data_IF_685895241079
#
_entry.id   IF_685895241079
#
_cell.length_a   1.000
_cell.length_b   1.000
_cell.length_c   1.000
_cell.angle_alpha   90.00
_cell.angle_beta   90.00
_cell.angle_gamma   90.00
#
_symmetry.space_group_name_H-M   'P 1'
#
loop_
_entity.id
_entity.type
_entity.pdbx_description
1 polymer ?
#
# COMPACT_ATOMS: atom_id res chain seq x y z
N UNK A 1 -24.77 13.96 34.22
CA UNK A 1 -24.42 13.35 33.62
C UNK A 1 -24.79 12.88 32.22
N UNK A 2 -25.92 13.04 31.36
CA UNK A 2 -26.43 12.55 30.86
C UNK A 2 -25.81 13.48 29.40
N UNK A 3 -25.46 14.65 29.62
CA UNK A 3 -24.80 15.39 28.92
C UNK A 3 -23.35 15.03 28.52
N UNK A 4 -22.66 14.59 29.83
CA UNK A 4 -20.95 14.48 29.86
C UNK A 4 -21.22 12.68 28.96
N UNK A 5 -22.10 11.81 29.10
CA UNK A 5 -22.18 10.51 28.23
C UNK A 5 -22.47 10.91 26.85
N UNK A 6 -23.65 11.77 26.65
CA UNK A 6 -23.36 12.02 24.84
C UNK A 6 -22.13 12.62 24.53
N UNK A 7 -21.33 13.59 25.29
CA UNK A 7 -20.43 13.92 24.63
C UNK A 7 -18.73 13.05 24.51
N UNK A 8 -18.90 12.06 25.54
CA UNK A 8 -18.43 11.03 25.46
C UNK A 8 -18.24 9.54 24.44
N UNK A 9 -19.97 10.04 23.84
CA UNK A 9 -20.25 8.72 22.92
C UNK A 9 -20.12 9.88 21.50
N UNK A 10 -20.42 10.89 21.56
CA UNK A 10 -20.03 12.03 20.01
C UNK A 10 -18.35 11.49 19.93
N UNK A 11 -17.49 11.80 21.07
CA UNK A 11 -16.10 11.51 20.62
C UNK A 11 -15.26 9.98 20.50
N UNK A 12 -16.54 8.75 20.77
CA UNK A 12 -16.02 7.66 20.68
C UNK A 12 -16.18 7.75 19.29
N UNK A 13 -17.31 8.28 18.82
CA UNK A 13 -17.55 7.52 17.27
C UNK A 13 -16.72 8.24 16.23
N UNK A 14 -16.19 9.49 16.21
CA UNK A 14 -15.11 10.32 15.87
C UNK A 14 -14.00 9.49 16.03
N UNK A 15 -13.11 9.05 16.96
CA UNK A 15 -12.24 7.91 17.47
C UNK A 15 -12.10 6.67 16.58
N UNK A 16 -13.55 6.23 15.84
CA UNK A 16 -13.41 5.03 15.40
C UNK A 16 -13.12 5.37 13.80
N UNK A 17 -13.04 6.70 13.26
CA UNK A 17 -12.76 6.86 11.53
C UNK A 17 -11.71 6.80 10.88
N UNK A 18 -11.22 6.31 11.79
CA UNK A 18 -9.39 6.03 11.72
C UNK A 18 -9.45 4.68 11.38
N UNK A 19 -9.61 3.70 9.54
CA UNK A 19 -9.17 2.49 9.94
C UNK A 19 -7.42 2.33 9.61
N UNK A 20 -6.90 1.83 10.77
CA UNK A 20 -5.31 1.47 10.96
C UNK A 20 -5.01 0.45 9.59
N UNK A 21 -5.85 -0.53 9.26
CA UNK A 21 -5.46 -1.68 8.51
C UNK A 21 -5.40 -1.04 7.12
N UNK A 22 -6.64 -0.15 6.90
CA UNK A 22 -6.17 0.23 5.48
C UNK A 22 -4.83 0.99 5.43
N UNK A 23 -4.51 1.55 6.47
CA UNK A 23 -3.27 2.56 6.20
C UNK A 23 -2.03 1.76 6.33
N UNK A 24 -2.18 0.37 7.15
CA UNK A 24 -0.85 -0.59 6.42
C UNK A 24 -0.74 -0.52 5.08
N UNK A 25 -1.77 -1.45 4.48
CA UNK A 25 -1.92 -1.46 3.12
C UNK A 25 -1.82 -0.56 2.46
N UNK A 26 -2.17 0.39 2.41
CA UNK A 26 -1.69 1.79 1.49
C UNK A 26 -0.36 2.39 1.73
N UNK A 27 0.03 1.76 2.31
CA UNK A 27 1.68 2.66 3.11
C UNK A 27 2.71 1.22 2.68
N UNK A 28 2.11 0.30 2.76
CA UNK A 28 2.85 -0.87 2.16
C UNK A 28 2.83 -1.00 0.57
N UNK A 29 1.54 -0.98 -0.01
CA UNK A 29 1.74 -0.62 -1.72
C UNK A 29 2.41 0.21 -1.87
N UNK A 30 2.67 1.63 -1.36
CA UNK A 30 3.26 2.76 -2.08
C UNK A 30 4.75 2.26 -1.98
N UNK A 31 5.26 1.62 -0.73
CA UNK A 31 6.39 1.35 -0.61
C UNK A 31 6.79 0.62 -1.81
N UNK A 32 5.92 -0.89 -2.21
CA UNK A 32 5.72 -1.96 -3.13
C UNK A 32 6.09 -1.29 -4.52
N UNK A 33 5.44 -0.41 -4.72
CA UNK A 33 5.55 0.30 -6.06
C UNK A 33 6.89 0.85 -6.46
N UNK A 34 7.33 1.67 -5.27
CA UNK A 34 8.62 2.39 -5.84
C UNK A 34 9.37 0.89 -6.08
N UNK A 35 10.05 0.16 -5.06
CA UNK A 35 10.75 -1.33 -5.07
C UNK A 35 10.39 -1.87 -6.48
N UNK A 36 8.94 -2.49 -6.85
CA UNK A 36 8.58 -2.92 -8.36
C UNK A 36 8.95 -2.49 -9.16
N UNK A 37 9.00 -0.35 -9.52
CA UNK A 37 9.31 0.52 -10.37
C UNK A 37 11.11 0.15 -10.76
N UNK A 38 11.59 0.82 -9.77
CA UNK A 38 12.99 0.04 -9.58
C UNK A 38 13.51 -1.20 -10.11
N UNK A 39 13.12 -2.20 -9.59
CA UNK A 39 13.38 -3.52 -10.22
C UNK A 39 13.23 -3.61 -11.85
N UNK A 40 11.83 -3.02 -12.15
CA UNK A 40 11.54 -3.09 -13.38
C UNK A 40 12.51 -2.41 -14.07
N UNK A 41 12.72 -1.44 -14.10
CA UNK A 41 14.01 -0.41 -15.12
C UNK A 41 15.23 -1.03 -14.62
N UNK A 42 15.85 -1.69 -13.98
CA UNK A 42 17.17 -2.62 -13.28
C UNK A 42 16.63 -3.38 -14.66
N UNK A 43 16.02 -4.25 -14.42
CA UNK A 43 15.53 -5.34 -15.34
C UNK A 43 15.49 -5.18 -17.23
N UNK A 44 15.23 -4.19 -17.07
CA UNK A 44 14.81 -3.84 -18.61
C UNK A 44 16.42 -3.30 -19.25
N UNK A 45 17.26 -2.74 -18.17
CA UNK A 45 18.84 -2.66 -18.55
C UNK A 45 19.25 -4.12 -18.36
N UNK A 46 18.72 -5.15 -17.81
CA UNK A 46 19.70 -6.19 -17.38
C UNK A 46 19.06 -6.94 -19.73
N UNK A 47 17.92 -6.90 -19.34
CA UNK A 47 17.34 -7.32 -21.09
C UNK A 47 17.87 -7.00 -22.01
N UNK A 48 18.27 -5.44 -22.39
CA UNK A 48 18.80 -4.72 -23.19
C UNK A 48 20.27 -5.01 -23.57
N UNK A 49 20.67 -5.38 -22.69
CA UNK A 49 22.44 -5.76 -22.11
C UNK A 49 22.56 -7.30 -22.47
N UNK A 50 21.66 -8.41 -22.40
CA UNK A 50 21.34 -9.61 -22.36
C UNK A 50 21.69 -10.05 -21.44
N UNK A 51 21.72 -9.67 -20.19
CA UNK A 51 22.16 -10.22 -18.66
C UNK A 51 20.37 -10.85 -18.25
N UNK A 52 19.45 -10.89 -18.72
CA UNK A 52 18.38 -11.42 -18.55
C UNK A 52 17.92 -12.12 -19.77
N UNK A 53 17.51 -13.59 -20.35
CA UNK A 53 17.21 -13.80 -21.77
C UNK A 53 15.76 -13.38 -22.02
N UNK A 54 14.86 -13.90 -20.92
CA UNK A 54 13.60 -13.92 -20.79
C UNK A 54 12.79 -12.52 -20.53
N UNK A 55 11.91 -12.74 -21.16
CA UNK A 55 10.42 -11.20 -20.80
C UNK A 55 9.93 -11.45 -19.26
N UNK A 56 9.65 -12.59 -19.38
CA UNK A 56 8.85 -13.02 -17.77
C UNK A 56 8.61 -12.04 -16.83
N UNK A 57 9.59 -12.04 -16.24
CA UNK A 57 10.40 -11.39 -15.35
C UNK A 57 9.62 -9.83 -15.51
N UNK A 58 10.12 -9.03 -16.70
CA UNK A 58 9.47 -7.69 -16.74
C UNK A 58 8.01 -7.55 -16.80
N UNK A 59 7.29 -8.63 -17.48
CA UNK A 59 5.52 -8.74 -17.27
C UNK A 59 5.29 -9.37 -15.94
N UNK A 60 5.66 -9.77 -15.46
CA UNK A 60 4.92 -10.45 -13.60
C UNK A 60 5.42 -8.54 -12.44
N UNK A 61 6.51 -8.00 -13.05
CA UNK A 61 6.65 -6.79 -12.54
C UNK A 61 5.69 -5.87 -12.80
N UNK A 62 5.20 -5.65 -13.74
CA UNK A 62 4.53 -4.73 -14.37
C UNK A 62 3.00 -4.81 -14.39
N UNK A 63 2.73 -6.01 -14.03
CA UNK A 63 1.36 -6.77 -13.70
C UNK A 63 1.39 -6.74 -11.92
N UNK A 64 2.39 -6.46 -11.56
CA UNK A 64 2.71 -6.15 -9.82
C UNK A 64 2.13 -4.39 -9.72
N UNK A 65 2.57 -3.40 -11.06
CA UNK A 65 2.79 -2.22 -10.69
C UNK A 65 1.02 -2.25 -10.99
N UNK A 66 0.26 -2.61 -12.23
CA UNK A 66 -0.78 -2.05 -12.36
C UNK A 66 -1.96 -2.71 -10.53
N UNK A 67 -1.59 -3.59 -10.37
CA UNK A 67 -2.25 -4.38 -9.05
C UNK A 67 -2.01 -3.09 -7.80
N UNK A 68 -0.61 -3.01 -7.76
CA UNK A 68 -0.79 -2.21 -6.35
C UNK A 68 -1.00 -0.37 -7.13
N UNK A 69 -1.30 -0.06 -8.24
CA UNK A 69 -2.44 1.24 -8.57
C UNK A 69 -3.54 0.96 -8.35
N UNK A 70 -4.27 -0.34 -8.02
CA UNK A 70 -5.38 -0.16 -7.87
C UNK A 70 -5.95 -0.41 -6.37
N UNK A 71 -5.06 -0.20 -5.72
CA UNK A 71 -4.60 -0.59 -4.01
C UNK A 71 -4.74 0.47 -3.91
N UNK A 72 -3.87 1.53 -4.77
CA UNK A 72 -3.22 2.97 -4.69
C UNK A 72 -4.67 3.85 -4.71
N UNK A 73 -5.42 3.22 -6.00
CA UNK A 73 -6.64 4.22 -5.65
C UNK A 73 -7.74 3.83 -5.00
N UNK A 74 -7.41 3.02 -3.88
CA UNK A 74 -8.47 2.90 -2.27
C UNK A 74 -8.50 4.24 -1.95
N UNK A 75 -8.66 5.59 -1.95
CA UNK A 75 -8.68 6.72 -1.37
C UNK A 75 -9.93 6.36 -0.17
N UNK A 76 -9.35 6.36 1.46
CA UNK A 76 -10.14 6.60 2.54
C UNK A 76 -11.64 7.47 2.40
N UNK A 77 -12.63 7.23 2.43
CA UNK A 77 -13.43 7.89 2.79
C UNK A 77 -13.95 8.94 4.07
N UNK A 78 -12.58 8.86 4.82
CA UNK A 78 -12.53 9.07 5.89
C UNK A 78 -11.70 10.18 5.99
N UNK A 79 -10.79 11.02 4.41
CA UNK A 79 -10.37 12.08 4.21
C UNK A 79 -11.37 13.38 3.31
N UNK A 80 -11.15 13.99 3.93
CA UNK A 80 -11.82 15.31 3.57
C UNK A 80 -11.95 15.62 1.98
N UNK A 81 -13.06 16.42 1.45
CA UNK A 81 -12.90 16.55 -0.36
C UNK A 81 -11.87 17.39 -0.80
N UNK A 82 -11.01 18.27 0.18
CA UNK A 82 -9.97 18.99 -0.29
C UNK A 82 -8.79 17.62 0.17
N UNK A 83 -8.45 16.92 0.56
CA UNK A 83 -7.76 15.90 0.71
C UNK A 83 -7.50 15.00 -0.38
N UNK A 84 -8.73 14.43 -0.30
CA UNK A 84 -9.20 13.57 -1.61
C UNK A 84 -9.00 14.40 -3.41
N UNK A 85 -9.06 15.63 -3.14
CA UNK A 85 -8.70 15.95 -4.38
C UNK A 85 -6.94 16.84 -4.64
N UNK A 86 -6.39 16.19 -3.27
CA UNK A 86 -4.77 16.87 -3.16
C UNK A 86 -3.86 14.97 -3.78
N UNK A 87 -5.27 13.68 -3.30
CA UNK A 87 -4.37 12.76 -3.54
C UNK A 87 -5.10 11.93 -5.18
N UNK A 88 -5.72 12.82 -5.65
CA UNK A 88 -6.49 12.44 -6.88
C UNK A 88 -5.47 12.89 -7.91
N UNK A 89 -5.18 14.06 -8.07
CA UNK A 89 -4.50 14.29 -8.99
C UNK A 89 -3.06 14.02 -9.17
N UNK A 90 -2.20 13.40 -8.34
CA UNK A 90 -0.51 12.53 -8.63
C UNK A 90 -1.19 11.16 -9.09
N UNK A 91 -2.41 10.34 -8.11
CA UNK A 91 -2.97 9.18 -8.83
C UNK A 91 -3.35 9.35 -10.41
N UNK A 92 -3.97 10.19 -10.77
CA UNK A 92 -4.64 10.24 -12.20
C UNK A 92 -3.26 10.42 -13.01
N UNK A 93 -2.47 11.16 -12.94
CA UNK A 93 -0.95 11.44 -13.51
C UNK A 93 -0.15 9.79 -13.08
N UNK A 94 0.07 9.29 -12.24
CA UNK A 94 0.35 7.92 -12.29
C UNK A 94 0.10 7.29 -12.67
N UNK A 95 -1.71 7.33 -13.23
CA UNK A 95 -2.77 6.36 -13.95
C UNK A 95 -1.77 6.34 -15.37
N UNK A 96 -2.08 7.54 -15.93
CA UNK A 96 -1.44 7.92 -17.52
C UNK A 96 -0.02 7.56 -17.84
N UNK A 97 1.20 7.62 -16.58
CA UNK A 97 2.33 7.09 -16.48
C UNK A 97 2.33 5.35 -16.90
N UNK A 98 1.24 4.93 -15.92
CA UNK A 98 1.26 3.54 -15.73
C UNK A 98 1.16 2.58 -17.41
N UNK A 99 0.06 3.34 -17.66
CA UNK A 99 -0.45 3.04 -19.45
C UNK A 99 0.63 3.07 -20.17
N UNK A 100 0.89 4.49 -20.24
CA UNK A 100 2.31 5.04 -21.26
C UNK A 100 3.34 4.13 -21.18
N UNK A 101 3.42 3.49 -19.82
CA UNK A 101 4.59 2.72 -20.06
C UNK A 101 4.46 1.01 -20.35
N UNK A 102 3.02 0.80 -19.98
CA UNK A 102 2.88 -0.08 -20.79
C UNK A 102 3.46 -0.71 -22.56
N UNK A 103 2.54 0.51 -23.53
CA UNK A 103 2.83 1.13 -24.74
C UNK A 103 3.95 0.79 -25.09
N UNK A 104 5.19 1.64 -24.37
CA UNK A 104 6.07 1.82 -24.45
C UNK A 104 7.01 0.48 -24.46
N UNK A 105 6.61 -0.55 -22.93
CA UNK A 105 6.87 -1.90 -22.73
C UNK A 105 6.95 -2.98 -24.01
N UNK A 106 5.97 -2.86 -23.99
CA UNK A 106 5.46 -3.72 -25.43
C UNK A 106 6.44 -3.26 -26.53
N UNK A 107 6.45 -1.93 -27.27
CA UNK A 107 7.25 -1.68 -28.32
C UNK A 107 8.86 -2.04 -28.03
N UNK A 108 8.98 -1.95 -26.77
CA UNK A 108 10.78 -2.37 -26.13
C UNK A 108 10.74 -3.84 -26.49
N UNK A 109 10.41 -5.04 -26.18
CA UNK A 109 10.12 -6.44 -26.41
C UNK A 109 9.87 -6.32 -27.28
N UNK A 110 8.91 -6.13 -28.58
CA UNK A 110 9.44 -6.32 -29.83
C UNK A 110 10.41 -6.02 -30.71
N UNK A 111 10.75 -4.84 -30.43
CA UNK A 111 12.14 -4.40 -31.23
C UNK A 111 13.43 -4.92 -31.03
N UNK A 112 13.81 -5.26 -29.64
CA UNK A 112 14.59 -5.99 -28.72
C UNK A 112 14.67 -7.50 -29.09
N UNK A 113 13.63 -8.21 -29.48
CA UNK A 113 13.19 -9.32 -29.97
C UNK A 113 13.87 -9.60 -31.19
N UNK A 114 13.54 -8.62 -31.96
CA UNK A 114 14.64 -8.91 -33.33
C UNK A 114 15.87 -8.23 -33.40
N UNK A 115 16.20 -7.16 -32.54
CA UNK A 115 17.56 -6.89 -31.93
C UNK A 115 18.42 -8.42 -31.97
N UNK A 116 18.26 -9.28 -30.74
CA UNK A 116 18.44 -10.11 -30.08
C UNK A 116 18.60 -11.11 -30.95
N UNK A 117 17.89 -11.71 -32.00
CA UNK A 117 17.83 -12.22 -32.76
C UNK A 117 19.06 -12.42 -34.31
N UNK A 118 18.84 -10.84 -34.48
CA UNK A 118 20.26 -10.71 -35.46
C UNK A 118 21.24 -10.36 -34.86
N UNK A 119 21.22 -10.07 -34.03
CA UNK A 119 22.87 -10.29 -32.77
C UNK A 119 23.27 -12.01 -33.02
N UNK A 120 22.19 -12.12 -32.48
CA UNK A 120 22.54 -13.95 -32.31
C UNK A 120 23.00 -14.36 -33.49
N UNK A 121 22.27 -14.55 -34.73
CA UNK A 121 22.21 -15.18 -35.83
C UNK A 121 23.57 -14.42 -36.34
N UNK A 122 24.11 -13.52 -36.86
CA UNK A 122 25.24 -13.21 -37.21
C UNK A 122 26.63 -13.65 -37.15
N UNK A 123 26.88 -13.83 -35.71
CA UNK A 123 28.57 -14.97 -35.78
C UNK A 123 28.22 -16.70 -36.20
N UNK A 124 26.73 -17.12 -36.13
CA UNK A 124 26.42 -18.57 -36.25
C UNK A 124 26.56 -18.20 -38.07
N UNK A 125 26.38 -17.40 -38.81
CA UNK A 125 26.16 -17.14 -40.34
C UNK A 125 27.56 -17.14 -41.12
N UNK A 126 28.20 -16.60 -40.15
CA UNK A 126 29.95 -16.31 -40.27
C UNK A 126 30.84 -17.70 -40.23
N UNK A 127 29.97 -18.36 -40.01
CA UNK A 127 30.26 -20.04 -39.07
C UNK A 127 30.47 -20.83 -40.09
N UNK A 128 28.92 -20.59 -40.38
CA UNK A 128 28.38 -21.64 -41.45
C UNK A 128 28.39 -21.49 -42.78
N UNK A 129 28.98 -19.89 -43.47
CA UNK A 129 29.50 -19.72 -44.89
C UNK A 129 30.78 -19.68 -45.09
N UNK A 130 31.43 -20.87 -43.87
CA UNK A 130 32.64 -21.10 -44.12
C UNK A 130 32.87 -21.79 -45.90
N UNK A 131 32.03 -23.14 -46.16
CA UNK A 131 31.57 -23.66 -47.12
C UNK A 131 31.68 -22.92 -48.59
N UNK A 132 30.25 -22.10 -48.47
CA UNK A 132 29.87 -21.53 -49.12
C UNK A 132 30.59 -19.75 -50.06
N UNK A 133 31.67 -19.65 -49.22
CA UNK A 133 31.96 -18.50 -49.33
C UNK A 133 34.00 -18.72 -49.33
N UNK A 134 34.27 -19.04 -50.57
CA UNK A 134 35.67 -19.22 -51.33
C UNK A 134 36.17 -17.94 -51.04
N UNK A 135 35.70 -17.03 -51.55
CA UNK A 135 36.09 -16.06 -51.46
C UNK A 135 37.18 -15.26 -50.45
N UNK A 136 38.60 -15.48 -49.33
CA UNK A 136 39.18 -15.59 -48.59
C UNK A 136 38.94 -13.66 -47.99
N UNK A 137 39.16 -13.04 -49.47
CA UNK A 137 39.34 -11.92 -49.02
C UNK A 137 37.77 -10.68 -48.66
N UNK A 138 36.85 -11.53 -49.66
CA UNK A 138 35.25 -11.08 -48.89
C UNK A 138 34.99 -11.77 -47.47
N UNK A 139 35.23 -13.17 -47.43
CA UNK A 139 35.13 -13.35 -46.33
C UNK A 139 35.74 -12.80 -45.17
N UNK A 140 36.86 -12.45 -45.13
CA UNK A 140 37.15 -11.30 -44.07
C UNK A 140 36.97 -10.16 -44.17
N UNK A 141 36.45 -9.15 -45.15
CA UNK A 141 35.78 -8.23 -45.32
C UNK A 141 33.92 -8.38 -44.16
N UNK A 142 33.65 -9.56 -44.51
CA UNK A 142 32.55 -9.51 -44.01
C UNK A 142 32.39 -10.04 -42.66
N UNK A 143 33.20 -10.70 -41.76
CA UNK A 143 33.61 -10.74 -40.39
C UNK A 143 34.26 -9.68 -40.18
N UNK A 144 34.48 -8.67 -40.94
CA UNK A 144 34.64 -7.43 -40.10
C UNK A 144 34.26 -6.46 -39.93
N UNK A 145 33.15 -6.29 -40.92
CA UNK A 145 31.55 -5.92 -41.02
C UNK A 145 30.48 -6.50 -39.85
N UNK A 146 30.79 -7.68 -39.66
CA UNK A 146 29.84 -8.19 -38.57
C UNK A 146 30.30 -7.47 -36.95
N UNK A 147 32.24 -8.18 -36.98
CA UNK A 147 32.66 -7.71 -35.68
C UNK A 147 32.04 -6.08 -35.61
N UNK A 148 32.30 -5.14 -36.35
CA UNK A 148 31.97 -3.35 -36.14
C UNK A 148 30.49 -3.16 -36.38
N UNK A 149 29.48 -4.17 -36.59
CA UNK A 149 28.08 -4.30 -36.22
C UNK A 149 27.74 -4.81 -34.56
N UNK A 150 28.50 -5.90 -34.74
CA UNK A 150 28.28 -6.51 -33.00
C UNK A 150 28.97 -5.29 -31.79
N UNK A 151 30.01 -4.72 -32.17
CA UNK A 151 30.77 -3.73 -31.47
C UNK A 151 29.57 -2.19 -31.68
N UNK A 152 28.98 -2.05 -32.65
CA UNK A 152 28.00 -1.12 -33.10
C UNK A 152 26.62 -1.37 -31.89
N UNK A 153 26.24 -2.32 -31.46
CA UNK A 153 25.44 -3.02 -31.38
C UNK A 153 25.57 -2.53 -29.27
N UNK A 154 26.27 -2.20 -29.06
CA UNK A 154 27.19 -2.09 -27.70
C UNK A 154 27.45 -1.10 -27.15
N UNK A 155 27.71 -0.06 -28.15
CA UNK A 155 28.73 1.64 -27.61
C UNK A 155 27.86 2.67 -29.11
N UNK A 156 26.71 2.33 -29.52
CA UNK A 156 25.57 2.99 -30.71
C UNK A 156 26.68 4.30 -31.14
N UNK A 157 28.21 4.20 -31.12
CA UNK A 157 29.28 5.45 -32.21
C UNK A 157 28.95 5.72 -33.20
N UNK A 158 28.84 6.98 -33.48
CA UNK A 158 28.55 7.83 -34.69
C UNK A 158 29.82 7.78 -35.42
N UNK A 159 31.07 7.49 -35.19
CA UNK A 159 31.97 7.41 -36.12
C UNK A 159 32.12 5.43 -36.84
N UNK A 160 31.78 4.76 -36.03
CA UNK A 160 31.64 3.30 -36.28
C UNK A 160 30.09 2.95 -37.14
N UNK A 161 29.03 3.74 -36.60
CA UNK A 161 27.97 3.89 -37.43
C UNK A 161 28.07 4.32 -39.24
N UNK A 162 28.84 5.65 -39.28
CA UNK A 162 29.26 5.90 -40.42
C UNK A 162 30.33 4.57 -41.57
N UNK A 163 31.20 4.29 -40.69
CA UNK A 163 31.85 3.33 -41.05
C UNK A 163 30.82 1.93 -41.78
N UNK A 164 30.05 1.45 -40.88
CA UNK A 164 29.05 0.20 -40.94
C UNK A 164 28.19 0.80 -42.39
N UNK A 165 27.99 1.93 -42.43
CA UNK A 165 27.10 2.58 -43.28
C UNK A 165 27.85 2.43 -44.55
N UNK A 166 28.91 2.90 -45.19
CA UNK A 166 29.53 2.64 -46.32
C UNK A 166 30.11 1.24 -46.45
N UNK A 167 30.33 0.68 -45.29
CA UNK A 167 30.45 -0.64 -45.88
C UNK A 167 29.33 -1.48 -45.94
N UNK A 168 28.17 -1.17 -45.84
CA UNK A 168 26.85 -1.88 -46.49
C UNK A 168 26.83 -1.22 -47.53
N UNK A 169 27.10 -0.03 -48.02
CA UNK A 169 26.84 0.13 -49.51
C UNK A 169 27.97 -0.39 -50.21
N UNK A 170 28.87 -0.26 -49.95
CA UNK A 170 29.80 -1.38 -51.00
C UNK A 170 29.23 -3.01 -51.17
N UNK A 171 29.16 -3.37 -50.31
CA UNK A 171 28.70 -4.66 -50.06
C UNK A 171 27.52 -4.80 -50.76
N UNK A 172 26.58 -4.26 -50.99
CA UNK A 172 25.15 -4.20 -51.10
C UNK A 172 25.46 -4.04 -53.43
N UNK A 173 26.59 -3.16 -53.48
CA UNK A 173 26.91 -2.80 -54.76
C UNK A 173 27.89 -3.98 -55.46
N UNK A 174 28.46 -4.60 -54.49
CA UNK A 174 28.95 -5.82 -54.79
C UNK A 174 28.00 -7.09 -54.93
N UNK A 175 27.36 -7.04 -54.19
CA UNK A 175 25.95 -8.42 -54.05
C UNK A 175 24.89 -7.98 -55.31
N UNK A 176 24.52 -7.06 -55.64
CA UNK A 176 23.92 -6.67 -57.18
C UNK A 176 25.23 -6.69 -58.60
N UNK A 177 26.03 -7.21 -58.46
CA UNK A 177 26.62 -7.05 -59.47
C UNK A 177 26.99 -8.99 -60.03
N UNK A 178 26.77 -9.61 -58.64
CA UNK A 178 27.01 -11.22 -58.74
C UNK A 178 25.79 -11.96 -59.24
N UNK A 179 26.16 -13.00 -59.92
CA UNK A 179 24.76 -13.86 -60.32
C UNK A 179 24.35 -14.59 -58.96
N UNK A 180 23.10 -15.29 -59.03
CA UNK A 180 22.65 -15.95 -58.35
C UNK A 180 23.00 -17.14 -57.92
N UNK A 181 23.85 -17.50 -56.69
CA UNK A 181 25.12 -18.14 -56.31
C UNK A 181 24.45 -18.56 -54.61
N UNK A 182 25.23 -19.15 -53.81
CA UNK A 182 25.59 -19.93 -52.12
C UNK A 182 26.16 -18.74 -51.67
N UNK A 183 27.04 -18.18 -52.48
CA UNK A 183 27.75 -16.89 -51.98
C UNK A 183 27.28 -15.85 -51.86
N UNK A 184 26.00 -15.33 -52.90
CA UNK A 184 25.51 -14.35 -52.44
C UNK A 184 24.01 -14.84 -51.97
N UNK A 185 23.48 -15.83 -51.58
CA UNK A 185 22.32 -16.36 -50.92
C UNK A 185 22.84 -15.64 -49.20
N UNK A 186 24.00 -16.71 -49.01
CA UNK A 186 24.41 -16.03 -47.93
C UNK A 186 24.94 -14.42 -47.39
N UNK A 187 25.52 -13.66 -48.67
CA UNK A 187 25.53 -12.55 -48.05
C UNK A 187 24.55 -11.91 -48.03
N UNK A 188 23.33 -11.46 -48.79
CA UNK A 188 21.97 -11.30 -48.54
C UNK A 188 21.60 -11.33 -47.16
N UNK A 189 21.64 -12.59 -46.96
CA UNK A 189 21.42 -12.74 -45.47
C UNK A 189 22.05 -12.17 -44.07
N UNK A 190 23.62 -12.14 -44.74
CA UNK A 190 24.00 -11.13 -43.54
C UNK A 190 24.06 -9.54 -43.59
N UNK A 191 23.82 -9.28 -44.96
CA UNK A 191 23.57 -7.75 -44.85
C UNK A 191 22.02 -7.76 -44.56
N UNK A 192 20.85 -8.36 -44.29
CA UNK A 192 19.93 -8.19 -43.84
C UNK A 192 19.48 -8.16 -42.50
N UNK A 193 20.51 -9.02 -41.48
CA UNK A 193 20.87 -8.95 -40.10
C UNK A 193 21.94 -7.98 -39.64
N UNK A 194 22.72 -7.44 -41.09
CA UNK A 194 23.53 -6.30 -40.51
C UNK A 194 22.40 -4.75 -40.37
N UNK A 195 21.91 -4.95 -41.20
CA UNK A 195 20.93 -3.72 -41.48
C UNK A 195 19.71 -3.48 -40.53
N UNK A 196 19.75 -4.89 -39.90
CA UNK A 196 18.31 -4.97 -38.74
C UNK A 196 19.30 -4.16 -37.15
N UNK A 197 20.63 -4.75 -37.24
CA UNK A 197 21.10 -4.77 -36.36
C UNK A 197 21.30 -3.28 -36.07
N UNK A 198 21.82 -2.30 -37.42
CA UNK A 198 22.14 -1.04 -37.41
C UNK A 198 20.78 0.06 -37.33
N UNK A 199 19.61 -0.60 -38.01
CA UNK A 199 18.56 0.23 -37.93
C UNK A 199 17.92 0.12 -36.32
N UNK A 200 17.84 -1.12 -36.21
CA UNK A 200 17.02 -1.42 -34.35
C UNK A 200 17.90 -1.30 -33.11
N UNK A 201 19.06 -0.92 -33.06
CA UNK A 201 20.19 -0.44 -31.83
C UNK A 201 19.63 0.81 -31.66
N UNK A 202 19.61 2.26 -32.04
CA UNK A 202 19.32 3.23 -31.76
C UNK A 202 17.36 3.55 -31.32
N UNK A 203 16.72 2.60 -31.96
CA UNK A 203 15.40 2.63 -31.75
C UNK A 203 15.07 2.07 -30.36
N UNK A 204 15.96 0.66 -29.82
CA UNK A 204 15.34 0.44 -28.87
C UNK A 204 16.76 0.79 -27.78
N UNK A 205 17.46 1.25 -27.79
CA UNK A 205 18.15 2.20 -27.29
C UNK A 205 17.31 3.21 -26.77
N UNK A 206 16.76 4.27 -27.40
CA UNK A 206 15.47 5.52 -26.90
C UNK A 206 14.63 4.76 -26.47
N UNK A 207 13.76 3.73 -26.81
CA UNK A 207 12.86 2.72 -25.76
C UNK A 207 13.36 2.60 -24.34
N UNK A 208 14.09 1.86 -24.52
CA UNK A 208 15.31 1.63 -23.27
C UNK A 208 15.25 2.38 -21.92
N UNK A 209 16.17 4.18 -23.15
CA UNK A 209 15.95 5.24 -22.15
C UNK A 209 14.28 6.22 -22.01
N UNK A 210 13.70 6.10 -22.32
CA UNK A 210 12.20 6.83 -22.19
C UNK A 210 11.64 5.49 -21.00
N UNK A 211 11.68 4.34 -21.04
CA UNK A 211 11.21 3.56 -19.95
C UNK A 211 12.03 3.95 -18.66
N UNK A 212 13.08 3.99 -18.39
CA UNK A 212 14.08 4.05 -17.19
C UNK A 212 13.90 5.77 -17.00
N UNK A 213 13.77 6.17 -17.32
CA UNK A 213 13.50 8.00 -17.17
C UNK A 213 12.35 8.28 -17.23
N UNK A 214 11.08 7.48 -16.88
CA UNK A 214 10.11 7.89 -16.68
C UNK A 214 10.08 7.70 -15.35
N UNK A 215 8.82 9.20 -15.16
CA UNK A 215 8.86 9.63 -13.73
C UNK A 215 8.00 9.11 -12.37
N UNK A 216 7.67 7.36 -12.75
CA UNK A 216 6.85 7.00 -11.75
C UNK A 216 7.10 6.66 -10.59
N UNK A 217 8.85 6.51 -9.92
CA UNK A 217 8.80 6.93 -8.84
C UNK A 217 8.68 8.14 -8.18
N UNK A 218 8.53 9.22 -8.81
CA UNK A 218 8.62 10.64 -8.25
C UNK A 218 6.51 10.73 -8.13
N UNK A 219 6.13 10.03 -9.23
CA UNK A 219 4.67 10.15 -9.22
C UNK A 219 4.06 9.56 -7.88
N UNK A 220 4.24 7.82 -8.08
CA UNK A 220 4.47 6.96 -6.58
C UNK A 220 4.97 7.58 -5.37
N UNK A 221 5.65 8.96 -5.37
CA UNK A 221 6.24 9.34 -3.93
C UNK A 221 5.32 10.43 -3.81
N UNK A 222 5.17 11.45 -4.65
CA UNK A 222 4.29 12.67 -4.57
C UNK A 222 2.64 11.82 -4.08
N UNK A 223 2.17 10.56 -4.53
CA UNK A 223 0.96 10.48 -4.31
C UNK A 223 0.80 9.71 -2.43
N UNK A 224 1.84 8.75 -2.11
CA UNK A 224 1.99 8.81 -0.93
C UNK A 224 2.30 9.95 -0.11
N UNK A 225 3.48 10.86 -0.24
CA UNK A 225 3.28 12.02 0.62
C UNK A 225 1.92 12.83 0.18
N UNK A 226 1.00 12.98 -0.24
CA UNK A 226 -0.47 13.58 -0.45
C UNK A 226 -0.97 12.93 0.90
N UNK A 227 -1.02 11.04 0.45
CA UNK A 227 -1.99 10.60 1.34
C UNK A 227 -1.32 10.62 2.88
N UNK A 228 -0.47 10.62 2.90
CA UNK A 228 0.55 10.57 4.61
C UNK A 228 0.16 11.94 5.40
N UNK A 229 -0.30 12.88 4.54
CA UNK A 229 -0.17 14.37 4.86
C UNK A 229 -1.88 14.05 6.09
N UNK A 230 -2.82 14.08 4.86
CA UNK A 230 -4.09 13.79 4.94
C UNK A 230 -4.34 12.93 6.23
N UNK A 231 -3.83 11.42 6.22
CA UNK A 231 -3.94 10.67 7.44
C UNK A 231 -3.40 11.25 8.38
N UNK A 232 -2.16 11.98 8.52
CA UNK A 232 -1.40 12.40 9.99
C UNK A 232 -2.53 13.30 10.64
N UNK A 233 -3.33 14.25 9.92
CA UNK A 233 -4.05 15.14 10.38
C UNK A 233 -5.34 14.04 10.50
N UNK A 234 -5.82 13.40 10.04
CA UNK A 234 -6.83 12.43 10.95
C UNK A 234 -6.59 11.58 12.21
N UNK A 235 -5.33 11.23 12.36
CA UNK A 235 -4.66 10.55 13.12
C UNK A 235 -4.70 11.55 14.63
N UNK A 236 -4.51 12.56 14.31
CA UNK A 236 -3.77 13.86 15.06
C UNK A 236 -5.90 14.27 16.07
N UNK A 237 -6.40 14.87 15.02
CA UNK A 237 -8.17 14.62 15.20
C UNK A 237 -8.22 13.93 16.29
N UNK A 238 -8.14 12.78 15.47
CA UNK A 238 -8.61 11.41 16.66
C UNK A 238 -7.82 11.70 18.01
N UNK A 239 -6.55 11.92 17.96
CA UNK A 239 -5.95 12.17 19.50
C UNK A 239 -6.55 13.38 20.73
N UNK A 240 -7.30 14.08 19.68
CA UNK A 240 -7.96 15.69 19.87
C UNK A 240 -9.58 14.78 21.04
N UNK A 241 -9.83 14.05 19.78
CA UNK A 241 -11.02 13.81 20.46
C UNK A 241 -11.03 12.41 21.75
N UNK A 242 -10.05 11.74 21.44
CA UNK A 242 -9.72 10.29 22.62
C UNK A 242 -9.58 11.76 24.29
N UNK A 243 -8.69 12.40 23.96
CA UNK A 243 -8.53 13.57 25.06
C UNK A 243 -10.06 14.36 25.49
N UNK A 244 -10.63 14.58 24.68
CA UNK A 244 -12.35 14.98 25.20
C UNK A 244 -12.95 14.22 25.66
N UNK A 245 -12.41 12.99 25.29
CA UNK A 245 -13.47 11.53 25.90
C UNK A 245 -13.18 11.24 27.00
N UNK A 246 -11.51 11.42 27.62
CA UNK A 246 -11.20 10.71 28.64
C UNK A 246 -11.46 12.14 29.61
N UNK A 247 -11.51 13.77 29.13
CA UNK A 247 -11.95 14.63 30.28
C UNK A 247 -13.52 14.61 30.72
N UNK A 248 -14.12 14.22 29.80
CA UNK A 248 -15.80 13.95 29.65
C UNK A 248 -16.42 12.77 30.67
N UNK A 249 -15.28 11.69 30.36
CA UNK A 249 -15.65 10.34 31.44
C UNK A 249 -14.91 10.60 32.47
N UNK A 250 -14.32 11.32 32.78
CA UNK A 250 -13.28 11.39 34.03
C UNK A 250 -14.59 12.65 34.77
N UNK A 251 -14.90 13.76 34.34
CA UNK A 251 -15.50 14.73 35.18
C UNK A 251 -16.55 13.85 35.43
N UNK A 252 -17.86 12.87 34.24
CA UNK A 252 -18.78 12.04 35.01
C UNK A 252 -18.73 11.38 36.47
N UNK A 253 -17.01 10.98 36.13
CA UNK A 253 -16.88 9.60 37.26
C UNK A 253 -16.59 10.74 38.84
N UNK A 254 -16.22 12.07 39.18
CA UNK A 254 -16.14 13.27 39.96
C UNK A 254 -16.89 13.29 40.22
N UNK A 255 -17.92 13.82 39.67
CA UNK A 255 -19.43 14.37 39.64
C UNK A 255 -19.98 12.99 40.36
N UNK A 256 -20.39 11.99 39.66
CA UNK A 256 -21.08 10.77 40.24
C UNK A 256 -20.81 10.07 41.95
N UNK A 257 -19.19 10.21 42.30
CA UNK A 257 -18.32 10.42 43.38
C UNK A 257 -19.12 10.98 44.79
N UNK A 258 -19.26 12.21 44.27
CA UNK A 258 -19.58 13.41 44.74
C UNK A 258 -20.77 13.34 44.76
N UNK A 259 -22.13 13.11 44.12
CA UNK A 259 -23.43 12.84 44.22
C UNK A 259 -23.48 11.34 45.12
N UNK A 260 -23.02 10.28 45.30
CA UNK A 260 -22.86 9.40 45.90
C UNK A 260 -22.70 9.60 47.48
N UNK A 261 -21.25 10.30 47.69
CA UNK A 261 -21.26 10.86 49.37
C UNK A 261 -21.88 12.14 49.89
N UNK A 262 -22.69 12.64 48.91
CA UNK A 262 -23.38 13.52 49.43
C UNK A 262 -25.19 12.44 49.56
N UNK A 263 -25.49 11.58 49.04
CA UNK A 263 -26.51 10.77 49.19
C UNK A 263 -26.40 10.02 50.79
N UNK A 264 -25.21 9.39 50.62
CA UNK A 264 -24.33 8.83 52.28
C UNK A 264 -24.63 9.53 53.39
N UNK A 265 -24.37 11.10 53.15
CA UNK A 265 -24.25 12.06 53.87
C UNK A 265 -25.78 12.51 54.77
N UNK A 266 -26.94 12.44 54.05
CA UNK A 266 -28.10 12.45 54.33
C UNK A 266 -28.79 12.23 55.48
N UNK A 267 -29.28 12.57 56.78
CA UNK A 267 -29.22 12.40 57.90
C UNK A 267 -30.74 11.17 57.61
N UNK A 268 -30.64 10.23 58.38
CA UNK A 268 -32.08 9.66 58.38
C UNK A 268 -33.12 10.37 58.73
N UNK A 269 -34.37 10.78 58.41
CA UNK A 269 -35.48 11.16 58.91
C UNK A 269 -35.64 10.12 59.55
N UNK A 270 -36.31 10.14 60.91
CA UNK A 270 -36.26 9.72 62.17
C UNK A 270 -37.78 10.15 61.74
N UNK A 271 -38.67 9.24 61.96
CA UNK A 271 -40.10 9.15 61.65
C UNK A 271 -40.66 10.01 63.16
N UNK A 272 -41.17 10.82 63.25
CA UNK A 272 -41.83 11.09 64.05
C UNK A 272 -42.91 10.48 64.22
N UNK A 273 -43.12 10.21 65.89
CA UNK A 273 -43.82 9.37 66.50
C UNK A 273 -45.61 9.76 66.11
N UNK A 274 -46.51 8.94 65.56
CA UNK A 274 -47.89 9.34 65.39
C UNK A 274 -48.15 9.83 66.80
N UNK A 275 -48.79 10.81 66.57
CA UNK A 275 -49.78 11.93 67.84
C UNK A 275 -51.17 10.56 67.56
N UNK A 276 -51.37 9.95 68.94
CA UNK A 276 -52.94 9.66 69.07
C UNK A 276 -53.31 10.37 69.69
N UNK A 277 -54.75 10.07 69.88
CA UNK A 277 -55.80 11.23 70.16
C UNK A 277 -55.67 11.34 71.39
N UNK A 278 -55.65 12.20 72.16
CA UNK A 278 -56.03 12.10 73.83
C UNK A 278 -57.40 11.89 74.10
N UNK A 279 -57.69 10.86 74.87
CA UNK A 279 -59.16 10.98 75.48
C UNK A 279 -58.46 11.15 77.08
N UNK A 280 -58.96 11.70 77.69
CA UNK A 280 -59.22 11.98 79.22
C UNK A 280 -60.50 11.41 79.53
N UNK A 281 -59.84 11.04 81.09
CA UNK A 281 -60.97 10.78 82.04
C UNK A 281 -60.62 11.13 83.07
N UNK A 282 -60.91 12.20 83.84
CA UNK A 282 -61.57 12.44 85.08
C UNK A 282 -60.93 11.79 86.52
N UNK A 283 -60.75 12.99 87.45
CA UNK A 283 -60.29 12.58 88.44
C UNK A 283 -61.84 12.71 89.73
N UNK A 284 -62.19 11.68 90.62
CA UNK A 284 -62.19 11.79 91.75
C UNK A 284 -63.01 10.56 92.48
N UNK A 285 -62.02 9.94 93.60
CA UNK A 285 -62.14 8.28 93.77
C UNK A 285 -63.55 8.37 95.03
N UNK A 286 -64.56 7.35 94.49
CA UNK A 286 -65.19 7.09 95.72
C UNK A 286 -65.16 5.37 96.49
N UNK A 287 -64.90 5.30 97.59
CA UNK A 287 -64.75 3.82 97.67
C UNK A 287 -65.81 3.06 97.94
N UNK A 288 -65.78 1.56 97.65
CA UNK A 288 -66.53 0.69 98.22
C UNK A 288 -65.49 -0.89 98.06
N UNK A 289 -65.03 -1.13 99.25
CA UNK A 289 -64.81 -2.85 99.79
C UNK A 289 -64.95 -3.88 98.54
N UNK A 290 -64.80 -4.56 99.27
CA UNK A 290 -65.05 -6.29 99.03
C UNK A 290 -64.05 -7.54 98.36
N UNK A 291 -62.78 -7.27 98.53
CA UNK A 291 -62.50 -8.93 98.09
C UNK A 291 -62.00 -9.83 97.62
N UNK A 292 -61.19 -10.64 97.24
CA UNK A 292 -60.78 -11.98 96.70
C UNK A 292 -60.77 -12.21 95.33
N UNK A 293 -59.52 -12.60 94.53
CA UNK A 293 -57.96 -12.86 94.65
C UNK A 293 -57.62 -13.09 93.50
N UNK A 294 -56.11 -13.84 93.36
CA UNK A 294 -54.98 -13.92 94.09
C UNK A 294 -53.43 -14.38 94.13
N UNK A 295 -53.08 -14.25 95.11
CA UNK A 295 -51.47 -14.42 94.96
C UNK A 295 -50.91 -15.66 94.62
N UNK A 296 -50.27 -15.80 93.47
CA UNK A 296 -49.29 -16.95 93.07
C UNK A 296 -47.98 -16.47 92.34
N UNK A 297 -46.81 -16.42 92.79
CA UNK A 297 -45.72 -16.72 92.48
C UNK A 297 -45.18 -16.37 91.13
N UNK A 298 -43.95 -15.40 91.45
CA UNK A 298 -42.37 -15.80 91.46
C UNK A 298 -41.99 -17.01 90.09
N UNK A 299 -41.59 -15.68 89.37
CA UNK A 299 -39.79 -15.72 89.59
C UNK A 299 -38.98 -16.86 89.27
N UNK A 300 -38.58 -16.83 88.13
CA UNK A 300 -37.43 -17.56 88.13
C UNK A 300 -37.29 -18.23 86.62
N UNK A 301 -36.45 -18.23 85.43
CA UNK A 301 -34.77 -17.87 85.67
C UNK A 301 -34.68 -17.92 84.30
N UNK A 302 -33.64 -16.80 83.73
CA UNK A 302 -32.10 -17.47 83.41
C UNK A 302 -32.07 -19.17 83.67
N UNK A 303 -32.23 -19.59 82.18
CA UNK A 303 -31.27 -20.64 81.95
C UNK A 303 -31.96 -21.43 80.41
N UNK A 304 -31.34 -20.53 79.42
CA UNK A 304 -31.56 -21.03 78.14
C UNK A 304 -30.53 -20.30 77.33
N UNK A 305 -29.46 -20.12 77.65
CA UNK A 305 -27.97 -19.99 76.61
C UNK A 305 -27.39 -21.05 76.35
N UNK A 306 -28.31 -21.80 76.05
CA UNK A 306 -27.76 -23.11 75.31
C UNK A 306 -28.90 -23.28 74.23
N UNK A 307 -28.15 -23.53 72.84
CA UNK A 307 -29.02 -23.88 71.30
C UNK A 307 -29.50 -22.56 71.38
N UNK A 308 -29.43 -22.00 69.85
CA UNK A 308 -28.55 -22.60 68.87
C UNK A 308 -27.44 -21.66 68.30
N UNK A 309 -26.42 -22.89 68.41
CA UNK A 309 -25.01 -22.82 67.20
C UNK A 309 -25.29 -24.14 66.61
N UNK A 310 -24.47 -24.24 65.32
CA UNK A 310 -24.87 -25.74 64.26
C UNK A 310 -25.92 -25.54 64.09
N UNK A 311 -26.50 -25.51 62.85
CA UNK A 311 -25.65 -26.06 61.20
C UNK A 311 -25.24 -24.72 60.82
#
# INVERSE_FOLDING_TARGET
MLGFAGIAIYCYVQTQRVNWDHHTTYASAALRMQGVNADLNKNILKVRYRLLEYYDVLVSQFRQIKNLQTTLSDIPPAIDEPGQAEISQPLEILTVLIKEKEEVLESFKAQNAVLKNSVRYLPVAMDESGEDIENTDLKQRLANLIRDTLHYNRDADRQLGRRIQSQLQVFSSQRDSMPPSPEREVMDQILAHVRTVFTQTPFVNTLTDTLTWMPLGQWSNALDQAYQRHHGRLVETTKQYRLYMYLASGAALVLGLLAAFMDIRKPALVPVALELPVQEPQDEPQMTTTRTSNLSKLKNRRDERRRASVE
#
